data_IF_661555156585
#
_entry.id   IF_661555156585
#
_cell.length_a   1.000
_cell.length_b   1.000
_cell.length_c   1.000
_cell.angle_alpha   90.00
_cell.angle_beta   90.00
_cell.angle_gamma   90.00
#
_symmetry.space_group_name_H-M   'P 1'
#
loop_
_entity.id
_entity.type
_entity.pdbx_description
1 polymer ?
#
# COMPACT_ATOMS: atom_id res chain seq x y z
N UNK A 1 15.56 -18.77 -6.82
CA UNK A 1 15.28 -17.36 -7.32
C UNK A 1 15.40 -16.53 -6.35
N UNK A 2 15.71 -15.95 -6.06
CA UNK A 2 15.37 -14.45 -5.33
C UNK A 2 14.49 -13.43 -5.76
N UNK A 3 13.28 -13.27 -5.17
CA UNK A 3 12.89 -12.02 -5.42
C UNK A 3 13.19 -10.60 -4.89
N UNK A 4 13.87 -9.95 -5.91
CA UNK A 4 14.17 -8.65 -5.82
C UNK A 4 12.82 -7.81 -6.04
N UNK A 5 12.90 -7.21 -5.36
CA UNK A 5 11.93 -5.54 -5.00
C UNK A 5 12.21 -4.27 -5.10
N UNK A 6 12.67 -3.76 -6.41
CA UNK A 6 13.03 -2.21 -6.65
C UNK A 6 11.35 -1.58 -6.80
N UNK A 7 11.48 -0.78 -5.59
CA UNK A 7 10.36 -0.28 -5.56
C UNK A 7 10.91 1.21 -5.52
N UNK A 8 10.85 1.98 -6.60
CA UNK A 8 11.09 3.61 -6.79
C UNK A 8 9.91 4.71 -6.54
N UNK A 9 9.10 5.08 -5.67
CA UNK A 9 7.88 5.97 -5.72
C UNK A 9 8.58 7.45 -5.39
N UNK A 10 8.32 8.40 -6.50
CA UNK A 10 8.41 9.80 -6.26
C UNK A 10 7.15 10.42 -5.70
N UNK A 11 7.30 11.09 -4.60
CA UNK A 11 6.20 12.17 -4.11
C UNK A 11 6.33 13.28 -4.52
N UNK A 12 6.12 14.22 -5.66
CA UNK A 12 5.88 15.33 -5.53
C UNK A 12 4.52 16.31 -4.86
N UNK A 13 5.39 16.70 -3.80
CA UNK A 13 5.40 17.58 -2.81
C UNK A 13 4.97 19.38 -3.10
N UNK A 14 3.77 19.71 -3.64
CA UNK A 14 3.26 20.81 -3.59
C UNK A 14 2.95 21.68 -2.99
N UNK A 15 3.40 21.57 -1.44
CA UNK A 15 2.64 22.02 -0.24
C UNK A 15 4.18 23.36 0.06
N UNK A 16 2.98 24.52 0.29
CA UNK A 16 3.97 25.66 0.90
C UNK A 16 4.26 25.56 2.16
N UNK A 17 5.37 26.27 2.78
CA UNK A 17 6.35 26.39 4.03
C UNK A 17 6.81 24.62 4.72
N UNK A 18 7.03 24.18 3.26
CA UNK A 18 7.22 22.23 4.30
C UNK A 18 5.75 21.44 4.91
N UNK A 19 4.69 22.22 4.35
CA UNK A 19 3.83 21.66 4.56
C UNK A 19 3.62 19.75 3.64
N UNK A 20 2.50 19.12 3.88
CA UNK A 20 2.00 18.20 2.43
C UNK A 20 1.22 18.54 2.03
N UNK A 21 1.35 18.82 0.60
CA UNK A 21 0.76 19.39 -0.34
C UNK A 21 -0.64 18.94 -1.06
N UNK A 22 -1.84 18.76 -1.38
CA UNK A 22 -2.70 17.97 -1.82
C UNK A 22 -2.87 16.64 -2.29
N UNK A 23 -1.81 17.18 -3.63
CA UNK A 23 -1.25 16.52 -4.57
C UNK A 23 -0.36 14.62 -3.44
N UNK A 24 0.85 15.53 -2.76
CA UNK A 24 1.44 14.11 -1.69
C UNK A 24 0.66 13.42 -1.33
N UNK A 25 -0.30 14.08 -0.21
CA UNK A 25 -1.58 13.58 0.28
C UNK A 25 -2.15 12.49 -0.33
N UNK A 26 -3.10 12.70 -1.47
CA UNK A 26 -3.75 11.43 -2.42
C UNK A 26 -2.51 10.40 -2.77
N UNK A 27 -1.37 10.73 -2.90
CA UNK A 27 -0.69 9.76 -3.52
C UNK A 27 -0.35 8.73 -1.82
N UNK A 28 0.29 9.27 -0.91
CA UNK A 28 -0.06 8.17 0.08
C UNK A 28 -1.42 7.76 0.42
N UNK A 29 -2.57 8.37 0.31
CA UNK A 29 -3.70 7.57 0.46
C UNK A 29 -4.16 6.22 -0.83
N UNK A 30 -3.64 7.05 -1.91
CA UNK A 30 -3.78 5.61 -2.98
C UNK A 30 -2.53 4.59 -2.95
N UNK A 31 -1.47 4.43 -2.34
CA UNK A 31 -0.60 3.60 -1.78
C UNK A 31 -0.95 2.73 -0.46
N UNK A 32 -1.49 3.48 0.31
CA UNK A 32 -2.09 2.94 1.68
C UNK A 32 -3.18 2.09 1.77
N UNK A 33 -4.45 3.15 0.39
CA UNK A 33 -5.48 1.96 -0.19
C UNK A 33 -5.14 0.64 -0.95
N UNK A 34 -3.86 0.94 -1.90
CA UNK A 34 -3.76 -0.40 -2.94
C UNK A 34 -3.09 -1.28 -2.26
N UNK A 35 -2.05 -0.80 -0.70
CA UNK A 35 -1.47 -2.05 0.00
C UNK A 35 -2.44 -2.46 1.29
N UNK A 36 -3.74 -2.00 1.20
CA UNK A 36 -4.73 -2.87 2.38
C UNK A 36 -5.35 -3.79 0.98
N UNK A 37 -5.70 -3.37 -0.44
CA UNK A 37 -6.04 -4.57 -0.98
C UNK A 37 -5.43 -5.71 -1.76
N UNK A 38 -4.25 -4.97 -1.60
CA UNK A 38 -2.73 -6.14 -1.95
C UNK A 38 -2.65 -7.39 -0.58
N UNK A 39 -2.83 -6.89 0.81
CA UNK A 39 -3.15 -7.87 1.79
C UNK A 39 -4.41 -8.19 1.33
N UNK A 40 -5.74 -8.02 1.84
CA UNK A 40 -6.97 -8.62 1.27
C UNK A 40 -6.98 -9.19 0.20
N UNK A 41 -5.99 -9.76 -0.84
CA UNK A 41 -6.17 -10.53 -2.22
C UNK A 41 -5.05 -11.58 -2.57
N UNK A 42 -4.11 -10.83 -1.40
CA UNK A 42 -3.23 -12.11 -1.24
C UNK A 42 -3.40 -13.07 -0.18
N UNK A 43 -4.17 -12.40 0.91
CA UNK A 43 -4.87 -13.48 2.01
C UNK A 43 -6.06 -14.27 1.21
N UNK A 44 -6.62 -13.77 0.21
CA UNK A 44 -7.76 -14.50 -0.49
C UNK A 44 -6.97 -15.15 -2.02
N UNK A 45 -5.69 -15.31 -2.04
CA UNK A 45 -5.08 -16.09 -3.22
C UNK A 45 -4.45 -17.24 -2.13
N UNK A 46 -3.84 -16.74 -1.28
CA UNK A 46 -2.84 -17.96 -0.69
C UNK A 46 -3.66 -18.86 0.66
N UNK A 47 -4.75 -18.87 0.67
CA UNK A 47 -5.77 -19.60 1.30
C UNK A 47 -6.41 -19.35 2.42
N UNK A 48 -6.61 -18.49 2.52
CA UNK A 48 -7.44 -17.53 3.82
C UNK A 48 -6.92 -17.54 5.07
N UNK A 49 -6.36 -16.71 5.21
CA UNK A 49 -6.23 -15.79 6.68
C UNK A 49 -7.57 -15.67 7.68
N UNK A 50 -8.12 -16.10 6.62
CA UNK A 50 -9.89 -15.67 7.52
C UNK A 50 -10.51 -16.98 7.65
N UNK A 51 -9.65 -17.84 7.23
CA UNK A 51 -10.30 -19.46 7.84
C UNK A 51 -10.04 -19.13 9.53
N UNK A 52 -10.86 -18.08 9.99
CA UNK A 52 -11.16 -18.09 11.52
C UNK A 52 -12.00 -19.78 11.72
N UNK A 53 -11.77 -21.02 11.59
CA UNK A 53 -12.87 -22.07 11.87
C UNK A 53 -11.90 -23.09 12.02
N UNK A 54 -11.79 -22.86 13.80
CA UNK A 54 -11.18 -24.09 14.51
C UNK A 54 -10.26 -24.27 15.44
N UNK A 55 -11.34 -23.37 16.41
CA UNK A 55 -11.56 -24.61 17.85
C UNK A 55 -13.09 -23.78 18.55
#
# INVERSE_FOLDING_TARGET
WTFEQNNHVVINNDGTNGQIGPQALKAVYDVARKAAMDVVTGQMRDGGLFSGGGR
#
